data_IF_451047950523
#
_entry.id   IF_451047950523
#
_cell.length_a   1.000
_cell.length_b   1.000
_cell.length_c   1.000
_cell.angle_alpha   90.00
_cell.angle_beta   90.00
_cell.angle_gamma   90.00
#
_symmetry.space_group_name_H-M   'P 1'
#
loop_
_entity.id
_entity.type
_entity.pdbx_description
1 polymer ?
#
# COMPACT_ATOMS: atom_id res chain seq x y z
N UNK A 1 10.62 -34.72 -15.43
CA UNK A 1 10.44 -35.79 -14.66
C UNK A 1 11.81 -35.25 -13.78
N UNK A 2 11.76 -34.57 -12.52
CA UNK A 2 12.44 -34.04 -12.12
C UNK A 2 12.20 -34.95 -10.16
N UNK A 3 12.97 -35.54 -9.92
CA UNK A 3 12.81 -36.28 -9.12
C UNK A 3 13.58 -35.23 -7.58
N UNK A 4 12.82 -35.17 -6.35
CA UNK A 4 13.58 -34.18 -5.31
C UNK A 4 13.86 -35.82 -4.77
N UNK A 5 15.74 -35.37 -4.06
CA UNK A 5 16.07 -36.60 -3.57
C UNK A 5 15.56 -36.25 -1.82
N UNK A 6 14.94 -37.28 -1.46
CA UNK A 6 15.15 -37.54 -0.08
C UNK A 6 16.23 -37.90 0.81
N UNK A 7 17.02 -37.00 1.73
CA UNK A 7 18.13 -37.33 2.59
C UNK A 7 17.79 -36.61 3.21
N UNK A 8 17.37 -37.32 4.44
CA UNK A 8 17.29 -37.28 5.89
C UNK A 8 19.22 -37.02 6.81
N UNK A 9 19.58 -35.87 6.96
CA UNK A 9 20.87 -35.98 7.63
C UNK A 9 20.35 -35.70 8.55
N UNK A 10 20.10 -36.69 10.08
CA UNK A 10 20.49 -36.67 11.45
C UNK A 10 22.33 -36.28 11.59
N UNK A 11 22.33 -34.76 12.06
CA UNK A 11 23.54 -34.57 12.72
C UNK A 11 23.31 -33.74 13.91
N UNK A 12 23.63 -34.06 15.09
CA UNK A 12 23.64 -33.69 16.33
C UNK A 12 24.56 -32.53 16.80
N UNK A 13 24.04 -31.44 16.48
CA UNK A 13 24.43 -30.20 16.97
C UNK A 13 23.32 -28.88 17.12
N UNK A 14 22.54 -29.05 18.94
CA UNK A 14 22.08 -27.88 18.86
C UNK A 14 22.29 -26.81 19.19
N UNK A 15 22.61 -26.05 18.10
CA UNK A 15 22.12 -24.70 18.88
C UNK A 15 20.79 -24.24 17.80
N UNK A 16 20.02 -23.93 19.03
CA UNK A 16 18.89 -23.78 19.08
C UNK A 16 18.98 -21.79 18.63
N UNK A 17 18.87 -21.85 17.59
CA UNK A 17 18.40 -20.52 16.59
C UNK A 17 16.89 -20.34 17.36
N UNK A 18 16.65 -19.34 18.49
CA UNK A 18 15.21 -18.82 18.82
C UNK A 18 14.80 -18.61 17.48
N UNK A 19 13.64 -19.29 17.37
CA UNK A 19 12.50 -19.45 16.28
C UNK A 19 12.07 -18.67 15.52
N UNK A 20 12.20 -17.09 16.51
CA UNK A 20 12.01 -15.98 15.79
C UNK A 20 13.33 -15.52 14.81
N UNK A 21 14.48 -16.08 14.99
CA UNK A 21 15.99 -15.69 14.01
C UNK A 21 15.37 -16.86 12.72
N UNK A 22 14.88 -17.62 12.84
CA UNK A 22 14.86 -18.67 11.65
C UNK A 22 13.52 -17.71 11.30
N UNK A 23 12.16 -17.41 11.66
CA UNK A 23 11.45 -16.88 10.60
C UNK A 23 11.26 -15.72 10.31
N UNK A 24 12.02 -14.81 11.41
CA UNK A 24 13.09 -13.56 10.07
C UNK A 24 13.92 -13.77 9.00
N UNK A 25 14.80 -14.61 9.30
CA UNK A 25 15.37 -15.14 8.13
C UNK A 25 14.76 -15.09 6.51
N UNK A 26 13.71 -16.15 7.07
CA UNK A 26 12.72 -16.70 5.71
C UNK A 26 12.18 -15.89 5.27
N UNK A 27 11.36 -14.64 5.66
CA UNK A 27 11.01 -13.27 5.33
C UNK A 27 12.00 -12.80 4.98
N UNK A 28 13.25 -12.61 5.06
CA UNK A 28 14.50 -11.49 4.91
C UNK A 28 14.46 -11.93 3.22
N UNK A 29 14.71 -13.74 3.11
CA UNK A 29 14.77 -14.19 1.58
C UNK A 29 13.73 -14.28 0.72
N UNK A 30 12.44 -14.48 1.93
CA UNK A 30 11.16 -13.81 0.73
C UNK A 30 11.15 -12.77 -0.12
N UNK A 31 11.18 -11.89 0.68
CA UNK A 31 11.43 -10.07 0.56
C UNK A 31 12.86 -10.21 -0.67
N UNK A 32 13.67 -10.64 -0.56
CA UNK A 32 15.01 -10.85 -1.34
C UNK A 32 14.29 -11.42 -3.21
N UNK A 33 13.36 -12.68 -2.89
CA UNK A 33 12.93 -13.06 -3.98
C UNK A 33 11.76 -12.15 -4.73
N UNK A 34 10.96 -11.33 -4.04
CA UNK A 34 10.02 -10.55 -4.32
C UNK A 34 10.63 -9.42 -4.81
N UNK A 35 11.85 -8.88 -4.54
CA UNK A 35 12.77 -8.03 -5.20
C UNK A 35 13.13 -8.23 -6.81
N UNK A 36 13.52 -9.26 -6.90
CA UNK A 36 13.89 -10.38 -8.13
C UNK A 36 13.14 -10.87 -9.34
N UNK A 37 12.10 -10.32 -8.76
CA UNK A 37 10.90 -10.83 -9.90
C UNK A 37 10.88 -10.35 -10.96
N UNK A 38 10.61 -10.35 -12.35
CA UNK A 38 10.72 -9.74 -13.74
C UNK A 38 9.75 -8.43 -13.78
N UNK A 39 9.96 -7.50 -14.49
CA UNK A 39 9.08 -6.02 -15.04
C UNK A 39 7.77 -6.90 -14.72
N UNK A 40 7.59 -7.51 -16.01
CA UNK A 40 6.76 -7.40 -16.74
C UNK A 40 5.76 -9.37 -16.42
N UNK A 41 5.48 -9.28 -15.29
CA UNK A 41 4.79 -10.66 -15.54
C UNK A 41 3.63 -10.75 -15.65
N UNK A 42 2.83 -11.79 -16.23
CA UNK A 42 1.77 -12.05 -16.54
C UNK A 42 0.58 -11.82 -15.35
N UNK A 43 -0.71 -12.47 -16.21
CA UNK A 43 -2.09 -12.31 -14.76
C UNK A 43 -1.67 -13.71 -14.44
N UNK A 44 -1.46 -14.61 -14.91
CA UNK A 44 -1.17 -16.37 -14.64
C UNK A 44 -0.05 -16.60 -13.89
N UNK A 45 1.37 -15.66 -14.44
CA UNK A 45 2.54 -15.95 -13.21
C UNK A 45 2.14 -14.86 -12.00
N UNK A 46 1.48 -13.71 -11.97
CA UNK A 46 1.29 -12.87 -10.57
C UNK A 46 0.02 -13.43 -9.85
N UNK A 47 -0.43 -14.60 -10.23
CA UNK A 47 -1.90 -15.37 -9.64
C UNK A 47 -1.11 -16.04 -8.50
N UNK A 48 0.21 -16.81 -9.08
CA UNK A 48 0.96 -17.73 -8.24
C UNK A 48 1.90 -17.34 -7.37
N UNK A 49 1.84 -15.70 -7.26
CA UNK A 49 2.92 -15.03 -6.32
C UNK A 49 2.13 -15.20 -4.51
N UNK A 50 2.49 -15.63 -3.77
CA UNK A 50 2.07 -15.58 -2.32
C UNK A 50 3.24 -14.54 -1.58
N UNK A 51 2.82 -13.51 -0.59
CA UNK A 51 3.29 -12.33 -0.16
C UNK A 51 3.54 -12.64 1.26
N UNK A 52 4.24 -12.77 2.13
CA UNK A 52 4.38 -12.20 3.97
C UNK A 52 3.88 -11.85 4.82
N UNK A 53 2.54 -12.20 4.72
CA UNK A 53 1.42 -11.65 5.76
C UNK A 53 2.15 -11.31 7.27
N UNK A 54 1.35 -10.40 8.07
CA UNK A 54 2.03 -9.66 9.35
C UNK A 54 1.67 -11.19 10.66
N UNK A 55 1.39 -11.90 10.42
CA UNK A 55 1.04 -13.60 11.15
C UNK A 55 2.79 -14.17 10.72
N UNK A 56 3.40 -13.89 9.61
CA UNK A 56 4.57 -14.91 9.14
C UNK A 56 4.02 -15.89 8.21
N UNK A 57 2.49 -15.83 7.61
CA UNK A 57 2.14 -16.62 6.40
C UNK A 57 1.94 -16.13 5.61
N UNK A 58 2.90 -17.17 4.74
CA UNK A 58 2.62 -17.09 2.90
C UNK A 58 1.08 -16.92 2.42
N UNK A 59 0.59 -15.83 2.19
CA UNK A 59 -0.41 -15.46 1.64
C UNK A 59 -0.44 -15.48 0.01
N UNK A 60 -1.65 -15.30 -0.90
CA UNK A 60 -2.07 -15.01 -2.50
C UNK A 60 -1.33 -13.50 -2.08
N UNK A 61 -0.94 -12.61 -3.55
CA UNK A 61 -1.01 -11.81 -3.01
C UNK A 61 -2.19 -10.90 -3.34
N UNK A 62 -3.37 -11.21 -4.08
CA UNK A 62 -4.59 -10.80 -4.36
C UNK A 62 -5.29 -11.29 -3.07
N UNK A 63 -5.35 -11.60 -2.07
CA UNK A 63 -6.07 -12.23 -1.06
C UNK A 63 -5.26 -10.62 0.52
N UNK A 64 -4.43 -10.60 -0.14
CA UNK A 64 -2.91 -9.22 0.99
C UNK A 64 -3.74 -8.23 0.81
N UNK A 65 -3.49 -7.36 1.64
CA UNK A 65 -3.71 -5.60 1.41
C UNK A 65 -2.57 -5.18 1.65
N UNK A 66 -1.95 -4.61 1.28
CA UNK A 66 -0.40 -3.74 1.77
C UNK A 66 -1.29 -1.99 2.73
N UNK A 67 -0.80 -2.23 3.22
CA UNK A 67 -1.04 -1.00 4.51
C UNK A 67 -0.13 0.18 4.03
N UNK A 68 -0.73 0.87 3.11
CA UNK A 68 -0.42 2.76 2.23
C UNK A 68 -0.72 3.49 3.80
N UNK A 69 -1.41 3.59 4.56
CA UNK A 69 -1.94 4.69 5.07
C UNK A 69 -1.12 4.86 7.05
N UNK A 70 0.04 3.82 6.61
CA UNK A 70 0.83 3.20 7.85
C UNK A 70 -0.21 3.34 9.28
N UNK A 71 1.34 2.99 10.51
CA UNK A 71 0.52 2.51 11.14
C UNK A 71 -0.43 3.12 12.88
N UNK A 72 -0.41 4.51 12.54
CA UNK A 72 -1.27 5.49 12.94
C UNK A 72 -2.56 5.65 12.42
N UNK A 73 -2.58 5.04 12.13
CA UNK A 73 -4.34 4.63 10.98
C UNK A 73 -4.97 4.00 12.23
N UNK A 74 -5.98 4.61 12.85
CA UNK A 74 -7.02 3.61 13.48
C UNK A 74 -8.00 3.14 12.58
N UNK A 75 -7.56 1.65 11.76
CA UNK A 75 -8.61 1.28 10.85
C UNK A 75 -8.70 0.05 11.28
N UNK A 76 -9.64 -0.26 12.02
CA UNK A 76 -10.15 -1.94 12.29
C UNK A 76 -10.01 -3.15 11.08
N UNK A 77 -8.95 -3.45 11.06
CA UNK A 77 -8.41 -4.52 10.10
C UNK A 77 -9.01 -5.67 9.85
N UNK A 78 -10.05 -6.03 11.27
CA UNK A 78 -10.79 -7.01 11.23
C UNK A 78 -10.12 -8.20 11.12
N UNK A 79 -10.89 -8.84 10.18
CA UNK A 79 -10.50 -9.99 9.28
C UNK A 79 -9.36 -9.90 8.24
N UNK A 80 -8.79 -8.46 7.84
CA UNK A 80 -8.23 -8.11 6.84
C UNK A 80 -6.74 -9.06 6.73
N UNK A 81 -6.29 -9.73 5.72
CA UNK A 81 -4.78 -9.97 5.62
C UNK A 81 -4.04 -8.90 5.38
N UNK A 82 -3.15 -8.36 6.32
CA UNK A 82 -2.48 -7.05 5.79
C UNK A 82 -0.94 -7.87 5.68
N UNK A 83 -0.63 -7.27 4.58
CA UNK A 83 0.87 -7.78 4.25
C UNK A 83 1.87 -6.78 5.13
N UNK A 84 3.08 -7.61 5.25
CA UNK A 84 4.19 -7.03 6.40
C UNK A 84 4.48 -5.35 5.90
N UNK A 85 4.98 -4.40 6.44
CA UNK A 85 5.50 -2.88 6.36
C UNK A 85 6.68 -2.98 5.42
N UNK A 86 7.84 -4.06 5.63
CA UNK A 86 8.73 -3.87 4.53
C UNK A 86 8.62 -4.31 3.34
N UNK A 87 7.43 -4.99 2.85
CA UNK A 87 7.05 -4.28 1.74
C UNK A 87 7.17 -3.45 0.83
N UNK A 88 8.02 -2.87 -0.10
CA UNK A 88 8.09 -1.74 -0.93
C UNK A 88 6.88 -1.13 -2.29
N UNK A 89 6.45 0.00 -1.83
CA UNK A 89 5.32 0.33 -3.08
C UNK A 89 5.64 -0.50 -4.66
N UNK A 90 7.09 -0.80 -4.76
CA UNK A 90 7.10 -0.83 -5.99
C UNK A 90 6.94 -2.58 -6.24
N UNK A 91 6.61 -3.51 -5.13
CA UNK A 91 6.41 -4.87 -5.26
C UNK A 91 5.17 -4.77 -5.36
N UNK A 92 4.28 -4.26 -4.20
CA UNK A 92 2.94 -3.61 -4.10
C UNK A 92 2.41 -3.43 -5.37
N UNK A 93 2.57 -2.60 -6.48
CA UNK A 93 2.55 -2.17 -7.67
C UNK A 93 2.39 -3.48 -8.74
N UNK A 94 3.72 -3.60 -8.87
CA UNK A 94 3.87 -5.00 -9.63
C UNK A 94 3.20 -6.28 -9.31
N UNK A 95 2.84 -6.59 -8.37
CA UNK A 95 1.78 -7.60 -7.81
C UNK A 95 0.41 -7.48 -8.30
N UNK A 96 -0.07 -6.30 -8.53
CA UNK A 96 -1.70 -5.30 -8.47
C UNK A 96 -2.05 -5.74 -6.68
N UNK A 97 -1.43 -5.26 -6.26
CA UNK A 97 -1.97 -5.58 -4.32
C UNK A 97 -3.05 -4.58 -4.15
N UNK A 98 -3.88 -5.18 -3.64
CA UNK A 98 -4.93 -4.37 -3.01
C UNK A 98 -4.53 -3.44 -1.69
N UNK A 99 -4.45 -2.07 -1.73
CA UNK A 99 -4.34 -1.54 -0.68
C UNK A 99 -5.18 -0.83 0.23
N UNK A 100 -5.26 -0.54 1.73
CA UNK A 100 -5.93 -0.76 2.74
C UNK A 100 -6.79 0.63 2.53
N UNK A 101 -6.02 1.50 2.10
CA UNK A 101 -6.52 3.06 2.01
C UNK A 101 -7.72 2.99 1.01
N UNK A 102 -7.65 2.05 -0.46
CA UNK A 102 -8.64 1.96 -1.14
C UNK A 102 -10.16 1.36 -0.95
N UNK A 103 -9.66 -0.03 0.59
CA UNK A 103 -10.72 -0.53 1.10
C UNK A 103 -12.01 0.07 1.52
N UNK A 104 -11.90 0.98 2.06
CA UNK A 104 -12.88 1.52 2.75
C UNK A 104 -13.13 2.54 2.24
N UNK A 105 -12.45 3.34 0.78
CA UNK A 105 -13.49 4.12 0.04
C UNK A 105 -14.68 3.76 -0.71
N UNK A 106 -16.17 3.95 -0.53
CA UNK A 106 -16.76 3.36 -1.16
C UNK A 106 -16.45 4.15 -2.59
N UNK A 107 -15.76 3.55 -3.40
CA UNK A 107 -15.93 3.17 -5.21
C UNK A 107 -17.13 2.75 -5.24
N UNK A 108 -17.97 3.93 -5.21
CA UNK A 108 -19.43 3.91 -5.65
C UNK A 108 -18.91 3.10 -6.57
N UNK A 109 -19.89 2.30 -7.63
CA UNK A 109 -19.82 1.70 -8.76
C UNK A 109 -19.19 3.25 -9.73
N UNK A 110 -18.46 2.96 -10.89
CA UNK A 110 -17.81 4.46 -11.16
C UNK A 110 -18.56 4.70 -11.82
N UNK A 111 -19.41 5.87 -11.15
CA UNK A 111 -20.81 6.70 -11.88
C UNK A 111 -20.69 6.89 -13.14
N UNK A 112 -21.33 6.13 -14.01
CA UNK A 112 -21.49 6.44 -15.35
C UNK A 112 -20.71 7.04 -16.27
N UNK A 113 -19.53 6.47 -16.74
CA UNK A 113 -18.24 6.90 -16.98
C UNK A 113 -18.64 8.02 -17.98
N UNK A 114 -18.78 9.37 -17.47
CA UNK A 114 -19.36 10.43 -17.80
C UNK A 114 -18.44 11.44 -18.74
N UNK A 115 -17.59 10.82 -19.31
CA UNK A 115 -16.46 10.89 -20.65
C UNK A 115 -15.53 12.13 -20.15
N UNK A 116 -15.63 12.53 -18.61
CA UNK A 116 -15.17 13.76 -18.15
C UNK A 116 -14.08 13.11 -17.77
N UNK A 117 -12.92 14.04 -18.22
CA UNK A 117 -11.51 13.80 -17.50
C UNK A 117 -11.32 14.69 -16.58
N UNK A 118 -10.64 13.51 -15.07
CA UNK A 118 -10.52 14.00 -13.87
C UNK A 118 -9.95 15.77 -13.36
N UNK A 119 -9.54 15.83 -14.68
CA UNK A 119 -9.30 17.43 -14.48
C UNK A 119 -10.44 18.53 -15.01
N UNK A 120 -11.59 17.95 -15.35
CA UNK A 120 -12.48 18.65 -16.02
C UNK A 120 -13.19 18.58 -14.47
N UNK A 121 -13.36 17.43 -14.36
CA UNK A 121 -14.51 17.26 -13.11
C UNK A 121 -13.75 18.36 -11.84
N UNK A 122 -12.85 18.24 -11.28
CA UNK A 122 -12.00 19.44 -10.83
C UNK A 122 -12.32 20.69 -10.90
N UNK A 123 -12.04 21.16 -12.28
CA UNK A 123 -12.36 22.79 -12.66
C UNK A 123 -13.58 22.90 -12.44
N UNK A 124 -14.47 22.23 -12.59
CA UNK A 124 -16.18 22.79 -13.05
C UNK A 124 -16.42 22.51 -11.28
N UNK A 125 -15.76 21.66 -10.43
CA UNK A 125 -15.88 22.05 -9.10
C UNK A 125 -15.85 23.22 -8.77
N UNK A 126 -13.91 24.19 -8.95
CA UNK A 126 -13.74 24.97 -8.40
C UNK A 126 -13.90 26.01 -9.38
N UNK A 127 -14.88 26.04 -10.27
CA UNK A 127 -15.78 27.06 -11.04
C UNK A 127 -17.12 27.53 -10.09
N UNK A 128 -17.51 26.39 -9.18
CA UNK A 128 -18.76 26.60 -8.30
C UNK A 128 -18.23 27.19 -6.53
N UNK A 129 -17.13 26.57 -6.40
CA UNK A 129 -16.28 27.27 -5.01
C UNK A 129 -16.34 28.50 -5.27
N UNK A 130 -16.95 29.85 -3.91
CA UNK A 130 -16.42 30.64 -3.80
C UNK A 130 -15.66 30.65 -2.82
N UNK A 131 -14.80 31.86 -2.85
CA UNK A 131 -13.50 31.63 -1.79
C UNK A 131 -13.97 32.21 -0.45
N UNK A 132 -14.83 32.05 -0.43
CA UNK A 132 -15.45 32.19 1.51
C UNK A 132 -16.01 31.09 1.78
N UNK A 133 -16.23 29.82 0.71
CA UNK A 133 -16.64 28.21 1.13
C UNK A 133 -15.39 27.65 1.43
N UNK A 134 -14.17 27.68 0.91
CA UNK A 134 -12.47 27.35 1.04
C UNK A 134 -12.53 26.80 2.40
N UNK A 135 -12.53 27.84 3.33
CA UNK A 135 -12.30 27.80 4.42
C UNK A 135 -13.18 27.01 5.40
N UNK A 136 -14.45 27.08 4.91
CA UNK A 136 -15.39 26.35 6.00
C UNK A 136 -15.21 25.19 5.85
N UNK A 137 -15.19 24.70 4.36
CA UNK A 137 -14.96 23.18 4.43
C UNK A 137 -14.16 22.74 4.86
N UNK A 138 -12.82 23.23 5.04
CA UNK A 138 -11.85 22.65 5.73
C UNK A 138 -12.13 22.94 7.29
N UNK A 139 -12.70 23.88 7.82
CA UNK A 139 -13.02 23.98 9.36
C UNK A 139 -14.41 22.82 9.16
N UNK A 140 -14.89 22.45 8.19
CA UNK A 140 -16.27 21.29 8.47
C UNK A 140 -15.68 20.03 8.66
N UNK A 141 -14.80 20.07 7.60
CA UNK A 141 -13.92 18.23 7.58
C UNK A 141 -12.99 18.57 9.05
N UNK A 142 -12.68 19.36 10.02
CA UNK A 142 -11.21 19.16 11.05
C UNK A 142 -12.13 19.48 12.13
N UNK A 143 -13.83 19.50 12.01
CA UNK A 143 -14.99 19.77 12.89
C UNK A 143 -15.57 18.20 13.23
N UNK A 144 -15.69 17.42 11.50
CA UNK A 144 -16.13 16.23 11.63
C UNK A 144 -15.38 14.99 11.70
N UNK A 145 -13.92 15.38 12.02
CA UNK A 145 -12.43 14.79 12.49
C UNK A 145 -12.76 14.56 13.91
N UNK A 146 -13.78 15.44 14.76
CA UNK A 146 -13.71 15.32 15.85
C UNK A 146 -12.10 16.38 16.40
N UNK A 147 -11.53 17.27 16.08
CA UNK A 147 -10.65 18.30 16.12
C UNK A 147 -10.79 18.80 17.43
N UNK A 148 -9.78 19.42 18.40
CA UNK A 148 -10.37 20.55 19.28
C UNK A 148 -10.05 22.11 18.93
N UNK A 149 -8.80 21.96 18.04
CA UNK A 149 -7.81 22.91 17.55
C UNK A 149 -7.94 22.86 16.00
N UNK A 150 -7.88 24.27 15.22
CA UNK A 150 -7.98 24.19 14.12
C UNK A 150 -6.88 25.69 13.46
N UNK A 151 -5.85 25.97 12.89
CA UNK A 151 -4.70 26.62 12.28
C UNK A 151 -4.89 26.59 11.10
N UNK A 152 -4.81 28.13 10.78
CA UNK A 152 -4.59 28.10 9.23
C UNK A 152 -3.21 28.71 9.23
N UNK A 153 -1.88 28.45 8.79
CA UNK A 153 -0.13 29.03 8.28
C UNK A 153 -0.61 29.25 6.85
N UNK A 154 -0.52 30.43 6.72
CA UNK A 154 -0.25 31.18 5.27
C UNK A 154 1.46 31.13 5.22
N UNK A 155 1.97 30.66 4.26
CA UNK A 155 3.53 30.87 4.17
C UNK A 155 3.84 31.32 2.51
N UNK A 156 4.57 32.30 2.60
CA UNK A 156 5.14 33.16 1.86
C UNK A 156 6.44 32.61 1.21
N UNK A 157 6.93 31.41 1.59
CA UNK A 157 8.07 30.90 1.09
C UNK A 157 8.21 29.94 -0.03
N UNK A 158 8.97 30.70 -0.95
CA UNK A 158 8.37 29.77 -2.48
C UNK A 158 9.55 28.44 -2.81
N UNK A 159 8.58 27.43 -2.88
CA UNK A 159 9.59 25.78 -2.78
C UNK A 159 10.83 26.25 -4.17
N UNK A 160 12.04 25.73 -4.07
CA UNK A 160 13.15 25.64 -4.94
C UNK A 160 12.29 24.99 -6.63
N UNK A 161 11.94 25.62 -7.56
CA UNK A 161 11.36 25.85 -8.68
C UNK A 161 12.26 24.35 -9.54
N UNK A 162 11.97 23.65 -9.39
CA UNK A 162 12.75 22.38 -10.61
C UNK A 162 13.50 22.98 -11.82
N UNK A 163 14.64 23.18 -11.94
CA UNK A 163 15.26 23.26 -13.16
C UNK A 163 14.91 21.83 -13.95
N UNK A 164 13.50 22.48 -14.68
CA UNK A 164 12.93 21.33 -16.13
C UNK A 164 14.11 22.00 -16.79
N UNK A 165 14.77 20.50 -17.73
CA UNK A 165 15.63 20.43 -18.43
C UNK A 165 15.16 20.52 -19.40
N UNK A 166 15.31 21.13 -20.65
CA UNK A 166 14.60 21.08 -22.06
C UNK A 166 14.36 19.91 -22.69
N UNK A 167 13.41 19.90 -23.37
CA UNK A 167 13.15 18.18 -23.99
C UNK A 167 14.27 17.88 -25.08
#
# INVERSE_FOLDING_TARGET
MFLWPNSIISTTGTTHLPAQSFLSLMFTQALLVLKALPLNLTEEERSKISVPDVSEQLRPASEAYFNDIGDQSFIEAGDLILTRPQLNEQIVKRLHMSRLGLKFLPLKKPAVDTGEKLMTAIQNVLEQYVEQQTLCEFFANTSGAGATEFMILVDDHHAPRPIMAPF
#
